data_IF_634639710087
#
_entry.id   IF_634639710087
#
_cell.length_a   1.000
_cell.length_b   1.000
_cell.length_c   1.000
_cell.angle_alpha   90.00
_cell.angle_beta   90.00
_cell.angle_gamma   90.00
#
_symmetry.space_group_name_H-M   'P 1'
#
loop_
_entity.id
_entity.type
_entity.pdbx_description
1 polymer ?
#
# COMPACT_ATOMS: atom_id res chain seq x y z
N UNK A 1 19.88 14.73 -11.15
CA UNK A 1 18.73 14.17 -12.63
C UNK A 1 17.42 15.17 -12.16
N UNK A 2 16.91 16.57 -12.44
CA UNK A 2 16.19 17.32 -12.08
C UNK A 2 14.37 16.07 -11.51
N UNK A 3 13.95 16.67 -11.36
CA UNK A 3 12.37 15.42 -11.27
C UNK A 3 11.78 15.68 -12.16
N UNK A 4 11.58 14.66 -12.73
CA UNK A 4 10.58 14.71 -14.07
C UNK A 4 8.67 14.83 -13.28
N UNK A 5 8.03 15.74 -13.79
CA UNK A 5 6.92 15.83 -13.21
C UNK A 5 6.02 14.62 -13.73
N UNK A 6 5.25 13.99 -13.83
CA UNK A 6 4.25 13.15 -14.44
C UNK A 6 2.78 13.17 -13.89
N UNK A 7 2.03 13.07 -14.82
CA UNK A 7 0.86 13.06 -15.13
C UNK A 7 0.36 11.85 -15.21
N UNK A 8 0.58 11.21 -14.66
CA UNK A 8 0.05 9.65 -14.89
C UNK A 8 0.00 8.94 -13.93
N UNK A 9 -0.92 8.21 -13.60
CA UNK A 9 -1.56 7.34 -12.29
C UNK A 9 -0.73 6.52 -12.03
N UNK A 10 0.59 6.08 -12.61
CA UNK A 10 1.32 5.65 -12.04
C UNK A 10 3.20 6.22 -11.88
N UNK A 11 4.19 6.04 -10.97
CA UNK A 11 5.15 6.97 -10.96
C UNK A 11 6.36 6.13 -10.83
N UNK A 12 7.53 6.02 -11.22
CA UNK A 12 8.40 5.31 -11.17
C UNK A 12 9.69 6.08 -9.85
N UNK A 13 9.94 5.37 -9.17
CA UNK A 13 10.81 5.65 -7.55
C UNK A 13 12.14 4.61 -7.93
N UNK A 14 13.07 4.53 -7.56
CA UNK A 14 13.62 3.58 -6.96
C UNK A 14 13.81 2.91 -5.49
N UNK A 15 13.56 1.10 -5.40
CA UNK A 15 13.49 0.62 -4.43
C UNK A 15 14.74 1.06 -3.56
N UNK A 16 14.37 1.67 -1.94
CA UNK A 16 15.33 1.85 -1.14
C UNK A 16 16.02 0.37 -0.18
N UNK A 17 14.94 -0.99 -0.29
CA UNK A 17 15.52 -1.91 -0.09
C UNK A 17 15.06 -3.11 -1.19
N UNK A 18 14.62 -4.03 -0.92
CA UNK A 18 14.22 -4.84 -2.17
C UNK A 18 12.53 -5.22 -1.99
N UNK A 19 12.16 -4.73 -3.20
CA UNK A 19 10.78 -5.24 -2.99
C UNK A 19 10.36 -5.87 -4.09
N UNK A 20 11.14 -7.21 -4.37
CA UNK A 20 10.97 -8.30 -5.20
C UNK A 20 10.04 -8.75 -5.22
N UNK A 21 9.53 -9.33 -4.12
CA UNK A 21 8.68 -10.17 -3.51
C UNK A 21 7.02 -9.41 -2.87
N UNK A 22 7.21 -7.83 -3.22
CA UNK A 22 6.73 -7.55 -2.49
C UNK A 22 5.67 -6.61 -3.97
N UNK A 23 4.78 -7.69 -4.49
CA UNK A 23 4.23 -7.40 -5.77
C UNK A 23 2.62 -7.01 -4.79
N UNK A 24 1.63 -5.91 -5.28
CA UNK A 24 0.66 -5.46 -4.99
C UNK A 24 0.78 -5.50 -3.49
N UNK A 25 1.78 -4.67 -2.95
CA UNK A 25 1.78 -4.09 -1.38
C UNK A 25 1.69 -2.45 -1.58
N UNK A 26 1.48 -1.78 -0.73
CA UNK A 26 1.75 -0.43 -0.15
C UNK A 26 3.25 -0.58 0.07
N UNK A 27 3.38 1.00 -0.15
CA UNK A 27 4.94 1.29 0.17
C UNK A 27 4.49 2.68 0.46
N UNK A 28 5.26 3.59 1.31
CA UNK A 28 5.91 4.58 1.58
C UNK A 28 7.36 5.47 1.15
N UNK A 29 7.40 6.52 0.68
CA UNK A 29 8.61 7.39 0.36
C UNK A 29 9.86 6.91 1.09
N UNK A 30 10.36 6.37 1.01
CA UNK A 30 11.85 5.94 1.82
C UNK A 30 12.83 7.28 1.98
N UNK A 31 13.91 7.06 2.53
CA UNK A 31 14.55 8.12 3.25
C UNK A 31 15.00 8.90 2.61
N UNK A 32 15.95 8.37 1.44
CA UNK A 32 16.22 9.58 0.20
C UNK A 32 15.33 10.09 -0.58
N UNK A 33 15.69 11.22 -1.01
CA UNK A 33 15.08 11.93 -2.60
C UNK A 33 14.66 10.38 -3.76
N UNK A 34 13.24 10.63 -3.68
CA UNK A 34 12.76 9.26 -5.13
C UNK A 34 13.11 8.57 -4.53
N UNK A 35 12.77 7.59 -3.35
CA UNK A 35 12.97 6.25 -3.32
C UNK A 35 11.64 5.83 -2.46
N UNK A 36 11.43 4.66 -2.75
CA UNK A 36 10.28 3.95 -1.65
C UNK A 36 10.71 2.61 -1.45
N UNK A 37 9.81 2.57 -0.33
CA UNK A 37 10.47 1.21 0.78
C UNK A 37 8.67 0.98 1.66
N UNK A 38 8.61 -0.29 1.99
CA UNK A 38 7.29 -0.85 2.74
C UNK A 38 7.65 0.04 3.86
N UNK A 39 6.45 0.07 4.16
CA UNK A 39 6.04 0.79 5.86
C UNK A 39 6.83 0.09 6.82
N UNK A 40 7.41 0.88 8.08
CA UNK A 40 8.45 0.81 8.80
C UNK A 40 7.76 0.82 10.05
N UNK A 41 6.34 1.44 10.37
CA UNK A 41 5.86 1.50 11.39
C UNK A 41 4.36 1.90 10.91
N UNK A 42 3.38 1.77 11.88
CA UNK A 42 1.97 1.51 11.45
C UNK A 42 1.59 2.84 11.49
N UNK A 43 2.00 4.15 11.96
CA UNK A 43 1.72 5.67 11.89
C UNK A 43 2.36 5.84 10.11
N UNK A 44 3.23 4.81 9.26
CA UNK A 44 3.45 5.53 8.06
C UNK A 44 2.70 6.20 7.18
N UNK A 45 2.63 6.86 6.57
CA UNK A 45 1.57 7.22 5.24
C UNK A 45 1.66 6.41 3.81
N UNK A 46 1.14 5.25 3.65
CA UNK A 46 1.11 4.62 2.26
C UNK A 46 0.92 6.00 0.72
N UNK A 47 1.76 5.95 -0.22
CA UNK A 47 1.84 6.53 -1.12
C UNK A 47 1.48 6.12 -2.65
N UNK A 48 1.00 4.62 -2.68
CA UNK A 48 1.00 3.88 -3.42
C UNK A 48 1.12 2.29 -3.21
N UNK A 49 0.59 1.53 -4.24
CA UNK A 49 0.67 0.25 -4.18
C UNK A 49 1.94 0.01 -5.25
N UNK A 50 2.85 -0.92 -4.70
CA UNK A 50 3.86 -1.77 -6.05
C UNK A 50 3.76 -2.35 -6.79
N UNK A 51 3.61 -2.32 -8.49
CA UNK A 51 2.63 -2.99 -9.46
C UNK A 51 3.90 -3.89 -10.06
N UNK A 52 4.91 -3.96 -10.06
CA UNK A 52 6.16 -4.56 -10.34
C UNK A 52 6.91 -5.24 -9.54
N UNK A 53 8.03 -5.99 -9.77
CA UNK A 53 9.42 -6.42 -8.97
C UNK A 53 10.55 -5.60 -8.95
N UNK A 54 10.80 -5.27 -7.80
CA UNK A 54 11.57 -4.08 -7.92
C UNK A 54 12.61 -4.44 -6.89
N UNK A 55 13.81 -5.48 -7.54
CA UNK A 55 15.22 -5.35 -6.39
C UNK A 55 16.12 -3.98 -6.39
N UNK A 56 16.25 -4.04 -4.79
CA UNK A 56 17.28 -3.08 -3.94
C UNK A 56 17.49 -1.94 -5.56
N UNK A 57 17.67 -0.92 -5.09
CA UNK A 57 18.23 0.23 -6.40
C UNK A 57 17.63 -0.23 -7.40
N UNK A 58 16.99 -0.75 -7.54
CA UNK A 58 16.27 -0.56 -9.01
C UNK A 58 14.89 -0.38 -9.23
N UNK A 59 14.42 0.27 -10.30
CA UNK A 59 12.86 0.90 -10.50
C UNK A 59 11.65 -0.15 -10.50
N UNK A 60 11.12 0.73 -9.33
CA UNK A 60 9.37 0.25 -8.65
C UNK A 60 8.87 1.27 -9.56
N UNK A 61 7.82 0.41 -10.27
CA UNK A 61 6.70 1.23 -10.46
C UNK A 61 5.08 1.45 -9.27
N UNK A 62 5.21 2.19 -9.03
CA UNK A 62 4.14 2.44 -7.92
C UNK A 62 2.75 2.96 -8.13
N UNK A 63 1.88 2.39 -8.60
CA UNK A 63 -0.04 3.05 -8.39
C UNK A 63 -0.33 3.88 -7.20
N UNK A 64 -0.22 5.20 -8.27
CA UNK A 64 -0.17 6.14 -6.65
C UNK A 64 -1.86 6.05 -6.10
N UNK A 65 -1.76 6.45 -4.44
CA UNK A 65 -2.84 6.16 -4.13
C UNK A 65 -4.31 7.48 -4.50
N UNK A 66 -3.59 8.05 -4.93
CA UNK A 66 -4.65 9.20 -5.59
C UNK A 66 -5.27 9.33 -6.81
N UNK A 67 -4.65 8.23 -7.21
CA UNK A 67 -4.91 7.67 -8.76
C UNK A 67 -6.26 7.64 -8.89
N UNK A 68 -6.75 7.30 -9.79
CA UNK A 68 -8.44 6.59 -10.19
C UNK A 68 -8.50 5.55 -10.19
N UNK A 69 -9.67 4.75 -10.42
CA UNK A 69 -9.49 3.53 -10.56
C UNK A 69 -9.51 2.49 -9.51
N UNK A 70 -8.95 1.54 -9.74
CA UNK A 70 -8.68 0.16 -8.65
C UNK A 70 -7.40 -0.48 -9.33
N UNK A 71 -7.05 -1.33 -7.80
CA UNK A 71 -5.72 -2.02 -7.75
C UNK A 71 -5.80 -3.15 -6.84
N UNK A 72 -5.12 -4.36 -7.64
CA UNK A 72 -4.97 -5.29 -6.79
C UNK A 72 -3.91 -5.11 -5.51
N UNK A 73 -4.10 -5.69 -4.43
CA UNK A 73 -3.54 -5.62 -2.97
C UNK A 73 -3.27 -6.96 -1.99
N UNK A 74 -2.74 -7.45 -2.02
CA UNK A 74 -2.21 -8.66 -0.85
C UNK A 74 -2.93 -8.17 0.43
N UNK A 75 -4.14 -8.98 0.80
CA UNK A 75 -4.67 -9.16 2.39
C UNK A 75 -3.60 -9.72 3.22
N UNK A 76 -3.61 -9.25 4.42
CA UNK A 76 -2.58 -9.83 5.61
C UNK A 76 -3.88 -10.88 6.39
N UNK A 77 -5.34 -11.25 5.80
CA UNK A 77 -6.25 -11.85 6.75
C UNK A 77 -7.43 -11.77 6.03
N UNK A 78 -8.38 -12.66 6.49
CA UNK A 78 -9.76 -12.23 5.73
C UNK A 78 -10.72 -11.16 5.44
N UNK A 79 -11.09 -10.62 4.54
CA UNK A 79 -10.99 -9.48 4.33
C UNK A 79 -13.04 -9.34 3.78
N UNK A 80 -14.20 -8.90 4.25
CA UNK A 80 -15.12 -9.05 3.82
C UNK A 80 -15.05 -8.48 2.17
N UNK A 81 -15.83 -8.11 1.17
CA UNK A 81 -16.53 -7.53 0.48
C UNK A 81 -17.05 -5.92 0.95
N UNK A 82 -16.60 -5.12 0.63
CA UNK A 82 -17.44 -3.61 0.97
C UNK A 82 -16.93 -2.70 2.18
N UNK A 83 -15.47 -3.97 2.77
CA UNK A 83 -14.87 -3.15 3.85
C UNK A 83 -13.87 -1.85 3.60
N UNK A 84 -13.56 -1.06 4.61
CA UNK A 84 -12.55 -0.36 4.35
C UNK A 84 -11.24 -0.74 4.93
N UNK A 85 -10.58 -0.92 3.35
CA UNK A 85 -8.84 -1.17 4.10
C UNK A 85 -8.15 -0.22 4.17
N UNK A 86 -6.93 -0.90 5.27
CA UNK A 86 -6.13 0.18 5.53
C UNK A 86 -4.78 -1.13 5.73
N UNK A 87 -3.64 -0.27 6.02
CA UNK A 87 -2.18 -0.75 5.85
C UNK A 87 -2.36 -1.96 7.08
N UNK A 88 -2.14 -2.96 7.12
CA UNK A 88 -2.04 -4.57 8.27
C UNK A 88 -0.76 -3.69 9.18
N UNK A 89 -0.69 -4.61 10.30
CA UNK A 89 0.42 -4.04 11.12
C UNK A 89 1.79 -4.69 10.30
N UNK A 90 2.90 -3.19 11.04
CA UNK A 90 4.26 -3.57 10.20
C UNK A 90 4.91 -4.64 10.62
N UNK A 91 4.51 -5.11 11.91
CA UNK A 91 5.36 -5.94 12.31
C UNK A 91 5.77 -7.65 12.08
N UNK A 92 4.42 -7.44 11.69
CA UNK A 92 3.79 -9.11 11.26
C UNK A 92 3.43 -9.08 9.68
N UNK A 93 3.23 -7.99 8.56
CA UNK A 93 2.22 -8.09 7.13
C UNK A 93 2.79 -6.67 6.88
N UNK A 94 3.79 -5.69 6.94
CA UNK A 94 4.50 -4.81 6.33
C UNK A 94 3.95 -4.69 4.58
N UNK A 95 3.30 -3.31 4.72
CA UNK A 95 2.95 -3.67 3.29
C UNK A 95 1.31 -4.48 2.83
N UNK A 96 0.78 -5.46 3.13
CA UNK A 96 -0.19 -5.68 2.79
C UNK A 96 -1.60 -4.72 3.45
N UNK A 97 -2.39 -5.70 3.25
CA UNK A 97 -3.83 -4.54 3.85
C UNK A 97 -4.62 -5.38 5.05
N UNK A 98 -5.70 -5.13 5.57
CA UNK A 98 -6.39 -5.75 6.32
C UNK A 98 -7.97 -4.73 6.46
N UNK A 99 -8.68 -5.36 6.94
CA UNK A 99 -10.12 -4.67 7.33
C UNK A 99 -9.80 -3.36 8.63
N UNK A 100 -10.28 -2.14 8.36
CA UNK A 100 -10.87 -1.44 9.38
C UNK A 100 -11.63 -2.05 10.45
N UNK A 101 -12.40 -2.66 10.05
CA UNK A 101 -13.59 -3.78 11.20
C UNK A 101 -12.65 -4.07 12.09
N UNK A 102 -12.86 -4.21 13.39
CA UNK A 102 -12.54 -4.74 14.84
C UNK A 102 -11.00 -4.50 15.27
N UNK A 103 -10.63 -3.57 14.35
CA UNK A 103 -9.41 -3.18 14.51
C UNK A 103 -9.10 -2.44 16.28
N UNK A 104 -8.45 -2.64 17.12
CA UNK A 104 -7.72 -1.86 17.92
C UNK A 104 -7.64 -0.41 18.10
N UNK A 105 -7.74 0.42 19.29
CA UNK A 105 -7.55 2.07 19.26
C UNK A 105 -6.26 2.34 18.56
N UNK A 106 -6.28 3.24 18.03
CA UNK A 106 -5.19 3.51 16.89
C UNK A 106 -5.57 4.54 16.29
N UNK A 107 -3.92 4.92 15.35
CA UNK A 107 -4.30 5.74 14.72
C UNK A 107 -3.75 4.96 12.99
N UNK A 108 -4.83 5.10 12.18
CA UNK A 108 -4.36 4.40 10.57
C UNK A 108 -4.72 4.98 9.58
N UNK A 109 -4.23 4.60 8.38
CA UNK A 109 -4.66 5.11 6.97
C UNK A 109 -5.67 4.24 6.09
N UNK A 110 -6.87 4.93 6.08
CA UNK A 110 -7.88 3.73 5.21
C UNK A 110 -7.02 4.27 3.99
N UNK A 111 -6.62 3.25 2.73
CA UNK A 111 -6.77 3.07 1.43
C UNK A 111 -6.83 3.16 0.59
N UNK A 112 -8.33 2.63 0.99
CA UNK A 112 -9.44 1.81 -0.02
C UNK A 112 -10.60 1.36 0.54
N UNK A 113 -11.67 0.56 0.02
CA UNK A 113 -12.53 -0.21 -0.02
C UNK A 113 -12.19 -1.33 -1.01
N UNK A 114 -12.27 -2.85 -0.11
CA UNK A 114 -12.76 -4.02 -1.13
C UNK A 114 -13.51 -4.00 -1.83
N UNK A 115 -13.24 -4.35 -3.22
CA UNK A 115 -14.25 -4.94 -3.70
C UNK A 115 -14.29 -6.42 -4.63
N UNK A 116 -13.17 -7.29 -3.75
CA UNK A 116 -13.43 -8.89 -3.73
C UNK A 116 -13.11 -9.26 -2.18
N UNK A 117 -13.59 -10.28 -1.57
CA UNK A 117 -13.56 -10.47 -0.51
C UNK A 117 -12.13 -11.55 -0.96
N UNK A 118 -11.23 -11.54 0.75
CA UNK A 118 -10.21 -12.60 1.38
C UNK A 118 -10.46 -13.75 1.93
N UNK A 119 -9.71 -15.11 2.00
CA UNK A 119 -10.47 -15.93 2.85
C UNK A 119 -9.05 -15.81 3.86
N UNK A 120 -7.63 -16.06 3.41
CA UNK A 120 -6.29 -16.15 4.26
C UNK A 120 -5.37 -14.82 3.61
N UNK A 121 -4.45 -14.90 4.80
CA UNK A 121 -3.02 -14.49 4.77
C UNK A 121 -2.43 -14.56 2.89
N UNK A 122 -2.33 -13.27 2.47
CA UNK A 122 -1.59 -13.83 0.97
C UNK A 122 -2.57 -13.20 0.23
N UNK A 123 -3.53 -13.83 0.07
CA UNK A 123 -4.71 -13.53 -1.14
C UNK A 123 -4.76 -12.08 -1.47
N UNK A 124 -4.65 -11.76 -2.93
CA UNK A 124 -5.09 -10.77 -3.77
C UNK A 124 -6.10 -10.93 -4.17
N UNK A 125 -6.76 -9.12 -3.48
CA UNK A 125 -7.99 -8.97 -3.98
C UNK A 125 -7.97 -7.64 -5.03
N UNK A 126 -9.08 -7.43 -5.21
CA UNK A 126 -8.92 -6.03 -6.03
C UNK A 126 -9.62 -5.27 -4.99
N UNK A 127 -9.02 -3.83 -4.88
CA UNK A 127 -9.55 -2.93 -4.56
C UNK A 127 -9.60 -1.42 -4.61
N UNK A 128 -11.19 -0.77 -4.68
CA UNK A 128 -11.32 0.91 -4.69
C UNK A 128 -10.36 1.56 -4.55
N UNK A 129 -9.35 2.31 -4.90
CA UNK A 129 -8.37 3.33 -4.30
C UNK A 129 -9.02 4.66 -3.92
N UNK A 130 -8.45 5.05 -2.47
CA UNK A 130 -8.73 6.30 -2.18
C UNK A 130 -7.24 6.82 -1.80
N UNK A 131 -7.81 7.96 -1.73
CA UNK A 131 -6.09 8.39 -1.31
C UNK A 131 -6.35 8.26 0.89
N UNK A 132 -5.10 8.26 1.32
CA UNK A 132 -4.45 7.98 2.25
C UNK A 132 -5.06 8.60 3.17
N UNK A 133 -6.64 8.57 3.75
CA UNK A 133 -7.23 9.24 4.77
C UNK A 133 -6.95 8.84 6.03
N UNK A 134 -6.56 9.44 6.71
CA UNK A 134 -6.23 9.33 7.99
C UNK A 134 -7.51 8.93 9.21
N UNK A 135 -7.63 7.91 9.70
CA UNK A 135 -8.86 7.35 10.84
C UNK A 135 -8.28 7.00 12.28
N UNK A 136 -8.61 7.99 13.37
CA UNK A 136 -8.15 7.54 14.33
C UNK A 136 -9.43 6.74 15.23
N UNK A 137 -9.35 5.60 15.42
CA UNK A 137 -10.14 4.62 16.53
C UNK A 137 -9.96 4.96 17.67
N UNK A 138 -10.79 5.50 18.73
CA UNK A 138 -10.91 5.34 19.98
C UNK A 138 -11.77 4.25 20.24
#
# INVERSE_FOLDING_TARGET
MGDVYIDASHKTFKAEASLANSQYYLVKLGTNHNEVNLPTADSDIPIGVNTGKAPINESASIRLLNSCGTAFMVASAAITEGDEVCMAEVATAAGKIRTMTGIAAGTYYVVGRALEAATADGDIIEVLLIPAVQRVVV
#
